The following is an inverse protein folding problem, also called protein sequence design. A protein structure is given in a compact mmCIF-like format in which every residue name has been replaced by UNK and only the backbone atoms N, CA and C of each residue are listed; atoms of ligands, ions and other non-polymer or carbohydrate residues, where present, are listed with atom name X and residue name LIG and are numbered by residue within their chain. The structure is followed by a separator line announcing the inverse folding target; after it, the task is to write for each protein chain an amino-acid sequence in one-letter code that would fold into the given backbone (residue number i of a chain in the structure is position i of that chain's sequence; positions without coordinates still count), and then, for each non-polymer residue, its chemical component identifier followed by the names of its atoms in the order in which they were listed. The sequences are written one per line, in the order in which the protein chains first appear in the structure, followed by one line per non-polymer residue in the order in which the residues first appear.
data_IF_652146100787
#
_entry.id   IF_652146100787
#
_cell.length_a   1.000
_cell.length_b   1.000
_cell.length_c   1.000
_cell.angle_alpha   90.00
_cell.angle_beta   90.00
_cell.angle_gamma   90.00
#
_symmetry.space_group_name_H-M   'P 1'
#
loop_
_entity.id
_entity.type
_entity.pdbx_description
1 polymer ?
#
# COMPACT_ATOMS: atom_id res chain seq x y z
N UNK A 1 -0.27 1.43 7.33
CA UNK A 1 0.11 2.20 5.53
C UNK A 1 -0.64 2.29 4.50
N UNK A 2 -0.04 0.78 3.81
CA UNK A 2 -1.08 1.05 2.32
C UNK A 2 -2.45 0.81 2.81
N UNK A 3 -3.31 0.78 3.91
CA UNK A 3 -4.74 1.08 4.16
C UNK A 3 -4.77 2.61 3.43
N UNK A 4 -4.12 3.40 4.09
CA UNK A 4 -4.27 4.85 4.17
C UNK A 4 -3.96 5.48 2.28
N UNK A 5 -2.98 4.21 1.70
CA UNK A 5 -2.76 4.67 0.40
C UNK A 5 -3.99 4.39 -0.77
N UNK A 6 -4.30 3.34 -0.55
CA UNK A 6 -5.70 2.82 -0.45
C UNK A 6 -6.94 3.69 -1.09
N UNK A 7 -6.77 4.40 0.07
CA UNK A 7 -7.96 5.22 0.56
C UNK A 7 -7.87 6.77 -0.36
N UNK A 8 -6.69 6.97 -0.76
CA UNK A 8 -6.81 8.45 -1.75
C UNK A 8 -7.02 7.90 -3.30
N UNK A 9 -7.56 6.75 -3.58
CA UNK A 9 -7.99 6.41 -4.42
C UNK A 9 -9.78 6.63 -4.50
N UNK A 10 -10.27 6.17 -3.08
CA UNK A 10 -11.50 6.22 -3.30
C UNK A 10 -12.06 7.57 -2.92
N UNK A 11 -11.34 8.41 -2.25
CA UNK A 11 -11.42 9.96 -2.41
C UNK A 11 -10.98 10.86 -3.37
N UNK A 12 -10.77 10.28 -3.98
CA UNK A 12 -10.11 11.25 -5.59
C UNK A 12 -11.28 10.69 -6.33
N UNK A 13 -12.33 9.61 -6.35
CA UNK A 13 -13.36 9.52 -7.36
C UNK A 13 -14.70 10.13 -6.82
N UNK A 14 -14.65 10.45 -5.62
CA UNK A 14 -15.14 11.02 -4.77
C UNK A 14 -15.84 12.42 -4.65
N UNK A 15 -14.34 13.09 -4.47
CA UNK A 15 -14.29 14.26 -4.85
C UNK A 15 -14.28 14.83 -5.98
N UNK A 16 -14.03 14.03 -7.32
CA UNK A 16 -14.62 13.96 -8.70
C UNK A 16 -16.14 14.13 -8.91
N UNK A 17 -16.80 13.32 -8.24
CA UNK A 17 -18.25 13.43 -8.43
C UNK A 17 -18.70 14.50 -7.39
N UNK A 18 -18.23 14.70 -6.16
CA UNK A 18 -18.42 15.90 -5.55
C UNK A 18 -17.55 17.10 -5.26
N UNK A 19 -17.33 18.47 -6.17
CA UNK A 19 -16.39 18.95 -5.67
C UNK A 19 -16.01 19.76 -4.80
N UNK A 20 -17.27 20.13 -4.48
CA UNK A 20 -17.47 20.86 -3.51
C UNK A 20 -17.87 20.51 -2.29
N UNK A 21 -17.87 19.01 -1.68
CA UNK A 21 -17.44 18.23 -1.01
C UNK A 21 -16.33 18.51 0.11
N UNK A 22 -16.89 18.81 1.37
CA UNK A 22 -15.87 19.71 2.24
C UNK A 22 -15.16 17.99 2.88
N UNK A 23 -14.26 17.38 2.76
CA UNK A 23 -13.73 15.84 3.67
C UNK A 23 -12.54 16.46 4.20
N UNK A 24 -12.54 16.05 5.42
CA UNK A 24 -11.74 16.05 7.16
C UNK A 24 -11.09 14.81 6.95
N UNK A 25 -9.43 14.11 6.60
CA UNK A 25 -9.17 12.59 6.38
C UNK A 25 -8.14 12.89 8.34
N UNK A 26 -8.85 11.91 9.02
CA UNK A 26 -8.26 11.90 10.12
C UNK A 26 -6.59 10.99 9.81
N UNK A 27 -5.85 11.44 10.19
CA UNK A 27 -4.53 10.49 9.64
C UNK A 27 -3.20 10.92 10.55
N UNK A 28 -2.21 10.05 10.33
CA UNK A 28 -1.00 10.78 11.04
C UNK A 28 -0.20 11.78 10.04
N UNK A 29 -0.08 12.81 10.01
CA UNK A 29 1.02 13.37 9.38
C UNK A 29 1.56 13.23 8.28
N UNK A 30 2.51 12.24 8.51
CA UNK A 30 3.69 11.36 7.08
C UNK A 30 2.31 11.23 6.28
N UNK A 31 1.41 10.54 6.39
CA UNK A 31 0.40 9.99 5.20
C UNK A 31 -0.63 11.59 4.28
N UNK A 32 -0.27 12.68 4.83
CA UNK A 32 -0.99 13.07 3.96
C UNK A 32 -0.31 13.71 2.34
N UNK A 33 0.88 12.98 1.99
CA UNK A 33 1.79 12.41 0.98
C UNK A 33 0.82 11.96 0.12
N UNK A 34 0.19 10.80 0.58
CA UNK A 34 -0.92 10.41 -0.77
C UNK A 34 -2.19 10.94 -1.20
N UNK A 35 -2.53 11.65 -0.40
CA UNK A 35 -3.31 12.71 -0.86
C UNK A 35 -3.21 14.03 -1.97
N UNK A 36 -2.08 14.27 -2.30
CA UNK A 36 -1.47 15.53 -2.81
C UNK A 36 -2.49 15.41 -3.81
N UNK A 37 -2.93 16.94 -4.34
CA UNK A 37 -3.66 17.17 -5.55
C UNK A 37 -5.21 16.97 -5.50
N UNK A 38 -5.32 16.43 -3.89
CA UNK A 38 -7.22 16.49 -3.24
C UNK A 38 -6.79 17.68 -2.40
N UNK A 39 -7.85 18.22 -2.87
CA UNK A 39 -9.08 19.27 -1.82
C UNK A 39 -9.45 18.43 -0.33
N UNK A 40 -8.54 18.25 0.41
CA UNK A 40 -9.19 17.66 1.60
C UNK A 40 -8.34 18.47 2.64
N UNK A 41 -9.48 18.34 4.45
CA UNK A 41 -8.89 18.95 5.46
C UNK A 41 -8.18 18.18 5.94
N UNK A 42 -7.27 17.91 7.40
CA UNK A 42 -6.69 17.34 7.72
C UNK A 42 -6.68 17.32 9.12
N UNK A 43 -7.00 15.88 10.01
CA UNK A 43 -6.83 16.01 11.36
C UNK A 43 -6.12 14.88 11.71
N UNK A 44 -5.00 15.75 12.38
CA UNK A 44 -3.97 14.75 12.97
C UNK A 44 -4.02 13.56 14.01
N UNK A 45 -3.76 12.61 13.94
CA UNK A 45 -4.06 11.58 14.60
C UNK A 45 -2.49 11.17 15.76
N UNK A 46 -2.25 11.11 16.81
CA UNK A 46 -0.93 10.93 17.17
C UNK A 46 -1.80 9.54 17.93
N UNK A 47 -1.01 8.70 17.98
CA UNK A 47 -1.63 7.04 18.13
C UNK A 47 -0.56 6.71 19.30
N UNK A 48 0.71 7.06 19.36
CA UNK A 48 1.59 7.10 20.24
C UNK A 48 1.13 7.80 21.41
N UNK A 49 0.79 9.75 21.07
CA UNK A 49 1.09 9.79 22.40
C UNK A 49 -0.12 10.44 22.53
N UNK A 50 -1.08 11.84 22.52
CA UNK A 50 -2.39 12.09 22.90
C UNK A 50 -3.76 11.22 22.85
N UNK A 51 -3.72 10.42 21.51
CA UNK A 51 -4.84 9.26 21.33
C UNK A 51 -4.39 8.11 20.87
N UNK A 52 -3.56 7.91 22.13
CA UNK A 52 -3.55 6.49 23.06
C UNK A 52 -3.96 5.85 23.71
N UNK A 53 -4.72 6.67 24.42
CA UNK A 53 -6.14 6.12 25.17
C UNK A 53 -7.50 6.25 24.80
N UNK A 54 -8.59 5.65 25.25
CA UNK A 54 -9.93 6.16 25.38
C UNK A 54 -10.08 7.62 25.54
N UNK A 55 -9.65 8.39 26.49
CA UNK A 55 -9.84 10.01 26.52
C UNK A 55 -9.62 10.43 25.39
N UNK A 56 -8.32 10.18 25.15
CA UNK A 56 -7.91 10.38 23.74
C UNK A 56 -8.80 10.38 22.50
N UNK A 57 -9.40 9.35 22.10
CA UNK A 57 -10.40 8.94 21.18
C UNK A 57 -11.52 10.11 21.50
N UNK A 58 -11.97 10.26 22.95
CA UNK A 58 -12.94 11.05 22.95
C UNK A 58 -12.71 12.73 22.78
N UNK A 59 -11.67 13.10 22.74
CA UNK A 59 -10.53 14.03 22.97
C UNK A 59 -10.78 14.84 21.45
N UNK A 60 -10.24 13.55 20.56
CA UNK A 60 -10.24 13.66 18.83
C UNK A 60 -12.02 13.81 18.48
N UNK A 61 -12.87 12.93 18.89
CA UNK A 61 -13.99 13.46 18.52
C UNK A 61 -14.60 14.37 18.80
N UNK A 62 -13.91 15.18 19.89
CA UNK A 62 -14.94 16.54 20.17
C UNK A 62 -13.89 17.35 18.95
N UNK A 63 -12.92 17.33 18.81
CA UNK A 63 -12.23 18.09 17.67
C UNK A 63 -12.93 17.72 16.64
N UNK A 64 -13.30 16.91 16.08
CA UNK A 64 -14.10 16.26 14.57
C UNK A 64 -15.41 17.25 14.53
N UNK A 65 -16.07 17.33 15.71
CA UNK A 65 -17.12 17.80 16.01
C UNK A 65 -17.43 19.59 16.26
N UNK A 66 -15.91 19.93 16.67
CA UNK A 66 -15.70 21.68 16.14
C UNK A 66 -15.72 22.12 15.17
N UNK A 67 -14.95 21.21 13.98
CA UNK A 67 -14.89 20.96 12.30
C UNK A 67 -16.13 21.11 12.04
N UNK A 68 -17.18 21.10 12.67
CA UNK A 68 -18.50 20.89 11.95
C UNK A 68 -18.74 19.39 11.10
N UNK A 69 -17.90 18.38 11.41
CA UNK A 69 -18.41 17.17 10.82
C UNK A 69 -19.94 17.15 10.79
N UNK A 70 -20.82 16.71 9.46
CA UNK A 70 -21.78 16.52 9.26
C UNK A 70 -22.38 14.74 9.34
N UNK A 71 -20.93 14.04 9.18
CA UNK A 71 -21.18 12.57 8.82
C UNK A 71 -19.37 11.57 8.87
N UNK A 72 -19.84 10.91 9.86
CA UNK A 72 -18.44 9.84 9.55
C UNK A 72 -18.55 8.56 8.71
N UNK A 73 -17.18 8.66 7.98
CA UNK A 73 -16.83 7.15 7.28
C UNK A 73 -15.46 6.41 7.48
N UNK A 74 -15.95 5.63 8.78
CA UNK A 74 -14.95 4.78 9.26
C UNK A 74 -14.42 3.83 8.22
N UNK A 75 -13.28 4.19 7.29
CA UNK A 75 -12.62 3.12 6.31
C UNK A 75 -11.88 2.01 7.23
N UNK A 76 -11.58 2.32 8.51
CA UNK A 76 -10.18 1.40 9.04
C UNK A 76 -11.07 0.49 9.62
N UNK A 77 -12.01 0.68 11.09
CA UNK A 77 -12.72 -0.47 11.37
C UNK A 77 -11.78 -1.31 12.49
N UNK A 78 -10.91 -0.64 13.11
CA UNK A 78 -10.33 -1.27 14.11
C UNK A 78 -11.28 -0.49 15.43
N UNK A 79 -10.55 -1.10 16.31
CA UNK A 79 -10.99 -1.12 18.13
C UNK A 79 -10.57 0.56 18.43
N UNK A 80 -10.34 1.11 17.77
CA UNK A 80 -9.91 2.50 17.99
C UNK A 80 -10.73 3.70 17.52
N UNK A 81 -10.67 3.47 16.07
CA UNK A 81 -12.09 4.12 14.94
C UNK A 81 -13.36 3.72 15.64
N UNK A 82 -13.99 2.69 15.70
CA UNK A 82 -14.98 1.74 16.62
C UNK A 82 -15.06 3.44 17.49
N UNK A 83 -14.14 3.60 18.85
CA UNK A 83 -14.69 4.39 19.65
C UNK A 83 -14.85 5.58 19.15
N UNK A 84 -14.07 6.48 18.10
CA UNK A 84 -14.17 7.18 17.71
C UNK A 84 -15.15 7.52 16.94
N UNK A 85 -16.04 6.67 16.29
CA UNK A 85 -17.23 7.24 15.31
C UNK A 85 -18.29 6.77 16.85
N UNK A 86 -18.21 5.45 17.46
CA UNK A 86 -19.33 5.60 18.53
C UNK A 86 -19.58 6.91 19.41
N UNK A 87 -18.39 7.80 19.89
CA UNK A 87 -18.52 9.26 19.98
C UNK A 87 -19.28 9.95 19.51
N UNK A 88 -19.09 9.82 18.20
CA UNK A 88 -19.70 10.62 17.50
C UNK A 88 -21.55 10.25 17.19
N UNK A 89 -21.31 9.43 16.98
CA UNK A 89 -22.66 8.56 16.77
C UNK A 89 -23.77 9.02 18.09
N UNK A 90 -23.28 8.98 19.19
CA UNK A 90 -24.05 9.06 20.74
C UNK A 90 -24.49 10.31 20.51
N UNK A 91 -24.07 11.33 19.64
CA UNK A 91 -24.03 12.80 19.10
C UNK A 91 -24.99 13.11 18.35
N UNK A 92 -25.40 12.32 18.19
CA UNK A 92 -26.50 12.56 16.54
C UNK A 92 -25.46 12.80 15.10
N UNK A 93 -24.60 12.06 14.96
CA UNK A 93 -23.51 12.14 13.28
C UNK A 93 -24.06 11.10 13.25
N UNK A 94 -24.44 10.72 11.78
CA UNK A 94 -24.34 9.79 10.89
C UNK A 94 -23.31 9.09 10.67
N UNK A 95 -23.20 8.10 10.89
CA UNK A 95 -21.97 7.07 10.26
C UNK A 95 -21.53 6.10 9.77
N UNK A 96 -20.97 5.68 8.72
CA UNK A 96 -20.88 4.37 8.09
C UNK A 96 -19.36 3.50 8.38
N UNK A 97 -19.39 2.44 8.50
CA UNK A 97 -18.52 1.51 8.25
C UNK A 97 -17.80 0.77 7.70
N UNK A 98 -16.74 0.18 7.49
CA UNK A 98 -16.26 -0.62 6.27
C UNK A 98 -16.63 -1.94 6.59
N UNK A 99 -16.95 -3.22 5.58
CA UNK A 99 -17.17 -3.90 5.74
C UNK A 99 -15.96 -4.69 4.89
N UNK A 100 -15.14 -5.61 5.78
CA UNK A 100 -13.74 -6.06 5.81
C UNK A 100 -13.97 -7.42 5.18
N UNK A 101 -14.93 -7.83 4.39
CA UNK A 101 -15.27 -9.25 4.01
C UNK A 101 -14.56 -10.33 4.56
N UNK A 102 -15.08 -10.77 5.73
CA UNK A 102 -13.55 -11.14 6.49
C UNK A 102 -14.20 -12.98 5.97
N UNK A 103 -15.46 -13.31 5.85
CA UNK A 103 -15.91 -14.24 5.36
C UNK A 103 -15.35 -15.06 3.95
N UNK A 104 -15.80 -14.09 3.35
CA UNK A 104 -15.23 -14.28 1.29
C UNK A 104 -13.59 -14.38 1.91
N UNK A 105 -13.01 -13.73 2.73
CA UNK A 105 -11.37 -14.14 2.76
C UNK A 105 -10.48 -15.55 3.43
N UNK A 106 -11.86 -15.55 4.49
CA UNK A 106 -11.80 -17.25 5.09
C UNK A 106 -11.82 -18.06 4.02
N UNK A 107 -12.94 -17.70 3.43
CA UNK A 107 -13.39 -18.84 2.43
C UNK A 107 -12.19 -18.67 0.84
N UNK A 108 -11.89 -17.84 0.88
CA UNK A 108 -10.66 -17.67 -0.65
C UNK A 108 -9.65 -18.98 -0.38
N UNK A 109 -9.00 -18.41 1.70
CA UNK A 109 -7.84 -19.47 2.20
C UNK A 109 -8.19 -20.44 1.94
N UNK A 110 -9.17 -20.89 2.62
CA UNK A 110 -9.92 -22.29 2.68
C UNK A 110 -9.72 -23.35 1.65
N UNK A 111 -10.00 -22.21 0.26
CA UNK A 111 -9.80 -23.38 -1.09
C UNK A 111 -8.93 -22.85 -1.68
N UNK A 112 -7.52 -22.59 -1.32
CA UNK A 112 -6.67 -22.04 -1.48
C UNK A 112 -6.32 -21.37 -3.26
N UNK A 113 -7.45 -20.52 -3.00
CA UNK A 113 -7.95 -19.21 -4.05
C UNK A 113 -8.32 -20.22 -5.09
N UNK A 114 -8.76 -21.22 -5.57
CA UNK A 114 -8.71 -22.05 -6.85
C UNK A 114 -10.61 -22.07 -6.62
N UNK A 115 -10.82 -21.93 -7.65
CA UNK A 115 -12.57 -22.00 -8.06
C UNK A 115 -12.89 -21.03 -7.35
N UNK A 116 -12.71 -19.80 -7.02
CA UNK A 116 -13.60 -18.77 -5.94
C UNK A 116 -13.19 -17.78 -6.67
N UNK A 117 -14.07 -16.68 -6.36
CA UNK A 117 -13.53 -15.27 -7.18
C UNK A 117 -13.24 -14.41 -5.75
N UNK A 118 -11.87 -13.75 -6.84
CA UNK A 118 -11.60 -12.80 -5.75
C UNK A 118 -12.53 -12.20 -5.05
N UNK A 119 -11.85 -11.64 -3.71
CA UNK A 119 -12.60 -10.86 -2.53
C UNK A 119 -12.86 -9.52 -3.15
N UNK A 120 -13.94 -8.97 -3.14
CA UNK A 120 -13.54 -7.36 -3.18
C UNK A 120 -12.96 -6.36 -3.14
N UNK A 121 -11.89 -5.63 -4.13
CA UNK A 121 -11.19 -4.93 -3.78
C UNK A 121 -10.90 -3.88 -2.35
N UNK A 122 -10.30 -3.58 -1.76
CA UNK A 122 -10.39 -2.86 -0.53
C UNK A 122 -10.42 -1.59 -0.40
N UNK A 123 -10.38 -1.12 -2.24
CA UNK A 123 -10.76 0.76 -2.54
C UNK A 123 -12.31 0.37 -2.57
N UNK A 124 -12.28 -0.53 -3.27
CA UNK A 124 -14.18 -0.72 -3.98
C UNK A 124 -15.01 -0.46 -2.39
N UNK A 125 -14.23 -1.49 -1.48
CA UNK A 125 -14.96 -1.35 0.08
C UNK A 125 -14.89 0.07 0.48
N UNK A 126 -13.97 0.78 0.46
CA UNK A 126 -14.14 2.63 0.80
C UNK A 126 -15.35 3.13 0.32
N UNK A 127 -15.03 2.81 -1.29
CA UNK A 127 -16.19 3.01 -1.71
C UNK A 127 -17.48 3.33 -1.28
N UNK A 128 -17.27 1.97 -0.82
CA UNK A 128 -19.41 1.38 -0.09
C UNK A 128 -19.15 2.14 0.76
N UNK A 129 -18.65 2.27 1.72
CA UNK A 129 -18.47 3.26 2.70
C UNK A 129 -19.62 4.83 2.43
N UNK A 130 -18.38 5.45 1.53
CA UNK A 130 -19.16 6.50 1.12
C UNK A 130 -20.45 6.49 0.65
N UNK A 131 -20.85 5.20 -0.02
CA UNK A 131 -22.45 4.89 -0.28
C UNK A 131 -23.31 4.87 0.54
N UNK A 132 -23.19 4.24 1.55
CA UNK A 132 -24.21 4.10 2.85
C UNK A 132 -24.30 5.48 3.16
N UNK A 133 -23.23 6.15 3.28
CA UNK A 133 -23.23 7.90 3.88
C UNK A 133 -24.44 8.37 2.66
N UNK A 134 -24.88 8.13 1.42
CA UNK A 134 -25.91 8.54 0.24
C UNK A 134 -25.42 9.21 -0.64
N UNK A 135 -23.84 8.85 -0.56
CA UNK A 135 -23.24 9.45 -1.93
C UNK A 135 -23.12 8.61 -2.87
N UNK A 136 -23.49 9.26 -4.25
CA UNK A 136 -23.84 8.19 -5.46
C UNK A 136 -22.30 8.00 -6.53
N UNK A 137 -21.41 7.35 -7.03
CA UNK A 137 -20.41 7.58 -7.45
C UNK A 137 -19.94 6.42 -8.23
N UNK A 138 -19.19 6.09 -9.03
CA UNK A 138 -18.62 5.02 -9.95
C UNK A 138 -17.16 4.66 -9.23
N UNK A 139 -16.57 3.76 -9.16
CA UNK A 139 -15.91 3.24 -8.51
C UNK A 139 -14.44 3.71 -9.34
N UNK A 140 -13.50 4.27 -8.61
CA UNK A 140 -12.12 5.12 -9.09
C UNK A 140 -11.85 3.97 -10.47
N UNK A 141 -11.82 4.97 -11.48
CA UNK A 141 -10.72 4.53 -12.70
C UNK A 141 -9.50 4.40 -11.67
N UNK A 142 -8.69 3.70 -12.62
CA UNK A 142 -6.69 3.49 -12.34
C UNK A 142 -5.99 4.92 -12.53
N UNK A 143 -5.27 5.09 -11.42
CA UNK A 143 -4.59 6.70 -11.88
C UNK A 143 -3.61 6.66 -13.02
N UNK A 144 -3.50 7.54 -13.40
CA UNK A 144 -3.24 7.89 -14.44
C UNK A 144 -1.50 8.77 -14.32
N UNK A 145 -0.67 8.23 -14.77
CA UNK A 145 0.58 8.68 -14.78
C UNK A 145 0.93 10.45 -14.77
N UNK A 146 1.39 11.18 -13.72
CA UNK A 146 1.72 12.00 -13.92
C UNK A 146 3.19 12.94 -14.07
N UNK A 147 3.40 14.13 -14.39
CA UNK A 147 4.97 14.17 -14.10
C UNK A 147 4.82 15.02 -12.58
N UNK A 148 5.87 14.50 -11.88
CA UNK A 148 6.15 15.13 -10.69
C UNK A 148 7.76 15.39 -10.69
N UNK A 149 8.13 16.09 -9.56
CA UNK A 149 9.38 16.46 -9.24
C UNK A 149 10.23 15.20 -8.83
N UNK A 150 11.59 14.98 -9.66
CA UNK A 150 12.45 14.20 -9.32
C UNK A 150 13.66 14.47 -8.21
N UNK A 151 13.12 13.55 -7.21
CA UNK A 151 14.06 14.51 -5.93
C UNK A 151 15.49 13.70 -6.04
N UNK A 152 15.97 12.66 -7.12
CA UNK A 152 17.43 12.35 -7.57
C UNK A 152 17.64 12.93 -8.78
N UNK A 153 17.12 14.77 -9.02
CA UNK A 153 17.74 14.94 -10.10
C UNK A 153 17.31 14.50 -11.88
N UNK A 154 18.27 15.06 -12.58
CA UNK A 154 17.85 14.71 -13.91
C UNK A 154 17.63 12.99 -13.89
N UNK A 155 16.48 12.36 -15.04
CA UNK A 155 16.76 11.24 -15.03
C UNK A 155 16.89 10.72 -16.61
N UNK A 156 18.30 10.12 -16.52
CA UNK A 156 18.74 9.47 -17.64
C UNK A 156 18.50 7.93 -17.77
N UNK A 157 18.33 7.12 -18.70
CA UNK A 157 18.07 5.88 -18.84
C UNK A 157 16.92 5.21 -17.96
N UNK A 158 16.68 4.13 -17.69
CA UNK A 158 16.04 3.14 -16.75
C UNK A 158 16.35 2.66 -15.81
N UNK A 159 15.33 3.48 -14.71
CA UNK A 159 15.41 3.12 -13.36
C UNK A 159 14.49 2.54 -12.49
N UNK A 160 14.84 1.73 -11.87
CA UNK A 160 13.88 0.42 -10.83
C UNK A 160 14.03 0.88 -9.77
N UNK A 161 12.58 0.65 -8.95
CA UNK A 161 12.16 0.69 -7.71
C UNK A 161 12.44 -1.14 -7.43
N UNK A 162 13.05 -1.51 -5.69
CA UNK A 162 12.94 -2.25 -5.07
C UNK A 162 12.79 -2.02 -3.97
N UNK A 163 11.53 -2.74 -3.35
CA UNK A 163 11.20 -2.80 -1.93
C UNK A 163 10.73 -4.14 -1.61
N UNK A 164 12.38 -4.99 -1.24
CA UNK A 164 11.82 -6.62 -0.61
C UNK A 164 10.89 -6.34 0.34
N UNK A 165 11.00 -5.80 1.58
CA UNK A 165 10.58 -5.69 2.62
C UNK A 165 8.96 -5.17 3.36
N UNK A 166 8.62 -6.21 3.60
CA UNK A 166 6.95 -5.85 4.40
C UNK A 166 7.12 -5.68 6.26
N UNK A 167 6.25 -5.42 6.46
CA UNK A 167 5.72 -5.21 8.55
C UNK A 167 5.68 -6.76 8.71
N UNK A 168 5.06 -8.24 7.89
CA UNK A 168 4.98 -9.40 8.14
C UNK A 168 5.86 -10.15 7.21
N UNK A 169 6.80 -11.23 8.44
CA UNK A 169 7.96 -11.69 7.81
C UNK A 169 7.56 -12.95 6.22
N UNK A 170 6.61 -13.59 6.61
CA UNK A 170 5.80 -13.75 5.62
C UNK A 170 5.39 -12.83 3.90
N UNK A 171 5.84 -12.21 4.22
CA UNK A 171 5.88 -11.09 2.89
C UNK A 171 6.77 -10.65 2.89
N UNK A 172 7.47 -10.77 3.69
CA UNK A 172 9.38 -10.05 3.10
C UNK A 172 9.97 -11.02 2.66
N UNK A 173 10.69 -10.67 1.46
CA UNK A 173 11.71 -11.41 -0.03
C UNK A 173 12.90 -12.02 0.89
N UNK A 174 13.29 -13.20 0.69
CA UNK A 174 14.34 -13.50 1.20
C UNK A 174 15.71 -12.73 1.20
N UNK A 175 16.48 -12.31 2.09
CA UNK A 175 17.51 -11.92 2.23
C UNK A 175 18.35 -11.87 0.83
N UNK A 176 18.78 -13.31 1.24
CA UNK A 176 19.44 -13.95 0.10
C UNK A 176 19.60 -13.83 -1.35
N UNK A 177 17.84 -14.40 -1.43
CA UNK A 177 17.37 -13.99 -2.83
C UNK A 177 17.13 -12.18 -2.97
N UNK A 178 17.05 -11.37 -2.27
CA UNK A 178 17.30 -9.94 -2.44
C UNK A 178 18.57 -9.38 -2.91
N UNK A 179 19.46 -10.27 -2.40
CA UNK A 179 20.55 -9.21 -3.00
C UNK A 179 20.89 -10.14 -4.21
N UNK A 180 20.78 -11.26 -4.83
CA UNK A 180 21.01 -11.75 -5.75
C UNK A 180 20.11 -10.51 -6.79
N UNK A 181 18.68 -10.99 -6.68
CA UNK A 181 17.76 -9.98 -7.34
C UNK A 181 18.57 -8.21 -7.63
N UNK A 182 18.98 -7.49 -6.69
CA UNK A 182 19.71 -6.57 -6.58
C UNK A 182 20.82 -6.47 -7.66
N UNK A 183 21.53 -7.60 -7.40
CA UNK A 183 22.80 -7.85 -8.56
C UNK A 183 22.35 -7.80 -9.93
N UNK A 184 21.30 -8.94 -10.27
CA UNK A 184 20.59 -8.43 -11.46
C UNK A 184 19.77 -7.64 -12.05
N UNK A 185 19.46 -6.57 -10.99
CA UNK A 185 18.38 -5.29 -11.81
C UNK A 185 19.95 -4.27 -11.72
N UNK A 186 21.26 -4.40 -11.17
CA UNK A 186 21.90 -3.07 -11.09
C UNK A 186 22.99 -3.57 -12.21
N UNK A 187 22.88 -5.00 -12.86
CA UNK A 187 23.98 -4.96 -13.83
C UNK A 187 22.99 -4.84 -15.40
N UNK A 188 21.44 -4.29 -15.01
CA UNK A 188 20.65 -4.51 -16.72
C UNK A 188 20.54 -2.75 -17.18
N UNK A 189 20.55 -2.23 -15.87
CA UNK A 189 19.46 -0.89 -15.72
C UNK A 189 20.37 0.30 -14.79
N UNK A 190 20.02 1.28 -15.39
CA UNK A 190 21.16 2.22 -15.05
C UNK A 190 20.81 2.76 -13.60
N UNK A 191 19.95 2.82 -13.08
CA UNK A 191 19.54 3.03 -11.75
C UNK A 191 18.96 2.10 -10.89
N UNK A 192 19.05 1.59 -9.97
CA UNK A 192 18.35 1.10 -8.86
C UNK A 192 17.96 1.68 -7.35
N UNK A 193 16.83 1.81 -6.75
CA UNK A 193 16.77 2.35 -5.98
C UNK A 193 15.52 1.18 -4.78
N UNK A 194 16.89 1.53 -3.31
CA UNK A 194 16.01 0.36 -2.38
C UNK A 194 15.46 1.11 -1.67
N UNK A 195 14.40 0.85 -1.56
CA UNK A 195 13.14 1.35 -0.87
C UNK A 195 13.16 0.24 0.67
N UNK A 196 13.59 1.20 1.83
CA UNK A 196 13.72 0.39 2.64
C UNK A 196 13.44 1.05 4.07
N UNK A 197 12.65 0.47 5.38
CA UNK A 197 12.27 0.31 6.75
C UNK A 197 13.93 1.23 7.23
N UNK A 198 13.87 1.48 8.42
CA UNK A 198 14.97 1.72 9.11
C UNK A 198 15.56 -0.15 10.11
N UNK A 199 16.40 -0.12 10.65
CA UNK A 199 17.45 -0.99 11.33
C UNK A 199 18.07 -2.20 10.08
N UNK A 200 17.43 -3.34 10.09
CA UNK A 200 18.43 -3.92 9.26
C UNK A 200 18.00 -4.25 7.50
N UNK A 201 16.62 -3.88 7.74
CA UNK A 201 16.40 -3.28 6.37
C UNK A 201 17.15 -1.80 5.52
N UNK A 202 17.56 -0.78 6.73
CA UNK A 202 18.37 0.53 6.22
C UNK A 202 19.90 -0.75 5.75
N UNK A 203 20.33 -1.50 6.66
CA UNK A 203 21.81 -2.18 6.53
C UNK A 203 21.66 -2.82 5.34
N UNK A 204 20.35 -3.76 4.88
CA UNK A 204 21.08 -4.37 3.40
C UNK A 204 20.55 -3.47 2.65
N UNK A 205 19.76 -2.33 2.47
CA UNK A 205 19.87 -1.04 1.37
C UNK A 205 21.77 -0.92 1.34
N UNK A 206 22.07 -0.11 2.47
CA UNK A 206 23.39 0.21 2.32
C UNK A 206 24.47 -0.35 2.01
N UNK A 207 23.94 -1.82 2.01
CA UNK A 207 25.04 -3.25 1.87
C UNK A 207 25.17 -3.33 0.23
N UNK A 208 23.87 -3.11 -0.27
CA UNK A 208 23.81 -3.17 -1.55
C UNK A 208 24.35 -1.75 -2.43
N UNK A 209 24.18 -0.67 -1.72
CA UNK A 209 24.62 0.87 -2.47
C UNK A 209 25.97 0.81 -2.36
N UNK A 210 26.77 -0.13 -1.63
CA UNK A 210 28.47 0.08 -1.83
C UNK A 210 29.17 -1.07 -2.56
N UNK A 211 28.06 -1.85 -2.52
CA UNK A 211 28.44 -3.41 -3.69
C UNK A 211 28.13 -2.84 -4.94
N UNK A 212 27.33 -1.90 -5.24
CA UNK A 212 26.90 -1.84 -6.58
C UNK A 212 26.73 -0.30 -7.08
N UNK A 213 27.80 0.61 -7.90
CA UNK A 213 27.76 2.00 -8.08
C UNK A 213 26.49 2.72 -8.85
N UNK A 214 25.95 1.87 -9.11
CA UNK A 214 24.56 2.35 -9.77
C UNK A 214 23.28 2.37 -8.61
N UNK A 215 23.10 1.57 -7.48
CA UNK A 215 22.25 1.70 -6.48
C UNK A 215 22.44 2.52 -5.56
N UNK A 216 20.84 2.95 -5.08
CA UNK A 216 20.65 4.21 -4.24
C UNK A 216 19.97 3.90 -3.22
N UNK A 217 20.07 3.75 -2.03
CA UNK A 217 19.24 3.42 -0.30
C UNK A 217 18.50 4.76 -0.24
N UNK A 218 17.17 4.53 -0.01
CA UNK A 218 16.41 5.86 0.07
C UNK A 218 16.45 6.18 1.68
N UNK A 219 16.71 4.82 2.58
CA UNK A 219 16.44 5.13 3.87
C UNK A 219 17.00 6.39 4.45
N UNK A 220 16.30 7.39 5.10
CA UNK A 220 16.30 8.40 5.44
C UNK A 220 16.89 9.91 4.35
N UNK A 221 17.12 9.42 2.92
CA UNK A 221 17.15 10.95 2.11
C UNK A 221 16.14 11.12 1.41
N UNK A 222 14.90 10.87 1.25
CA UNK A 222 13.93 11.50 1.26
C UNK A 222 12.93 11.40 2.32
N UNK A 223 11.75 11.88 2.55
CA UNK A 223 10.43 11.62 3.10
C UNK A 223 9.38 11.30 2.21
N UNK A 224 8.22 10.67 2.47
CA UNK A 224 6.99 10.50 2.06
C UNK A 224 6.69 10.97 1.00
N UNK A 225 6.66 12.22 0.81
CA UNK A 225 6.35 13.10 -0.16
C UNK A 225 7.74 12.74 -1.46
N UNK A 226 8.79 12.86 -1.04
CA UNK A 226 9.95 12.29 -2.02
C UNK A 226 9.99 11.41 -2.50
N UNK A 227 9.38 10.52 -2.08
CA UNK A 227 9.80 8.75 -2.07
C UNK A 227 8.76 8.56 -3.13
N UNK A 228 7.20 9.28 -2.77
CA UNK A 228 6.10 9.45 -3.78
C UNK A 228 6.44 9.74 -5.16
N UNK A 229 7.43 11.04 -5.01
CA UNK A 229 7.87 11.57 -6.41
C UNK A 229 8.82 10.83 -7.48
N UNK A 230 9.75 10.40 -6.44
CA UNK A 230 10.63 9.36 -7.17
C UNK A 230 9.75 8.51 -7.70
N UNK A 231 9.21 7.64 -6.99
CA UNK A 231 8.17 6.31 -7.59
C UNK A 231 7.50 6.87 -8.94
N UNK A 232 7.05 7.89 -8.89
CA UNK A 232 6.29 8.39 -10.11
C UNK A 232 7.47 8.56 -10.77
N UNK A 233 8.33 8.70 -11.16
CA UNK A 233 9.56 8.86 -12.01
C UNK A 233 10.66 7.66 -12.31
N UNK A 234 10.09 6.33 -11.59
CA UNK A 234 10.51 5.50 -11.88
C UNK A 234 9.57 4.54 -12.96
N UNK A 235 10.93 3.38 -14.23
CA UNK A 235 10.22 2.69 -15.28
C UNK A 235 9.64 1.84 -14.45
N UNK A 236 9.61 1.09 -13.62
CA UNK A 236 9.19 0.12 -13.08
C UNK A 236 9.53 -0.24 -11.59
N UNK A 237 8.90 -0.86 -10.31
CA UNK A 237 9.02 -1.14 -9.12
C UNK A 237 8.59 -2.69 -8.79
N UNK A 238 9.75 -3.08 -8.32
CA UNK A 238 9.70 -4.51 -7.28
C UNK A 238 9.05 -4.58 -6.05
N UNK A 239 8.19 -5.01 -6.01
CA UNK A 239 7.40 -4.41 -4.63
C UNK A 239 7.06 -6.02 -3.50
N UNK A 240 6.89 -5.73 -2.78
CA UNK A 240 6.06 -6.66 -1.94
C UNK A 240 4.64 -6.37 -1.83
N UNK A 241 3.62 -7.46 -1.27
CA UNK A 241 2.39 -6.79 -0.66
C UNK A 241 2.41 -6.12 0.68
N UNK A 242 2.66 -4.53 0.37
CA UNK A 242 3.82 -3.23 1.23
C UNK A 242 3.35 -2.36 0.54
N UNK A 243 3.79 -1.04 1.33
CA UNK A 243 3.49 0.56 0.80
C UNK A 243 3.84 0.58 -0.20
N UNK A 244 4.91 0.42 -0.51
CA UNK A 244 5.29 0.78 -2.12
C UNK A 244 4.84 0.35 -2.86
N UNK A 245 4.37 -0.56 -2.90
CA UNK A 245 3.36 -1.36 -4.05
C UNK A 245 1.96 -0.54 -3.99
N UNK A 246 1.48 0.01 -3.33
CA UNK A 246 0.57 1.04 -3.38
C UNK A 246 1.19 2.76 -3.34
N UNK A 247 1.87 3.17 -3.23
CA UNK A 247 2.80 4.47 -3.99
C UNK A 247 2.71 4.21 -5.28
N UNK A 248 3.20 3.03 -5.67
CA UNK A 248 3.29 2.99 -6.91
C UNK A 248 2.31 2.89 -8.12
N UNK A 249 0.58 2.18 -7.46
CA UNK A 249 -0.28 2.52 -7.65
C UNK A 249 -0.77 3.76 -7.72
N UNK A 250 -0.59 4.53 -7.05
CA UNK A 250 -1.69 6.27 -6.93
C UNK A 250 -0.43 6.70 -7.77
N UNK A 251 0.30 6.89 -8.65
CA UNK A 251 1.19 7.52 -9.74
C UNK A 251 1.53 6.50 -11.06
N UNK A 252 0.52 5.73 -10.84
CA UNK A 252 0.62 4.62 -12.21
C UNK A 252 1.94 4.06 -12.76
N UNK A 253 3.51 4.19 -11.59
CA UNK A 253 4.35 3.30 -12.02
C UNK A 253 4.15 1.85 -12.03
N UNK A 254 4.29 1.24 -13.53
CA UNK A 254 4.49 -0.35 -13.68
C UNK A 254 4.77 -0.92 -12.13
N UNK A 255 4.07 -2.19 -11.92
CA UNK A 255 4.63 -2.99 -10.79
C UNK A 255 5.01 -4.34 -10.52
N UNK A 256 6.16 -4.99 -10.32
CA UNK A 256 6.62 -6.17 -10.70
C UNK A 256 6.13 -6.29 -8.47
N UNK A 257 5.07 -7.05 -8.32
CA UNK A 257 4.87 -7.32 -6.99
C UNK A 257 4.84 -9.36 -6.68
N UNK A 258 5.82 -9.15 -5.75
CA UNK A 258 6.16 -10.73 -5.39
C UNK A 258 4.98 -10.92 -4.12
N UNK A 259 4.41 -12.77 -4.48
CA UNK A 259 3.38 -12.50 -3.51
C UNK A 259 4.07 -14.37 -2.81
N UNK A 260 4.23 -14.07 -0.91
CA UNK A 260 4.02 -14.79 -0.68
C UNK A 260 3.30 -15.73 0.33
N UNK A 261 3.09 -15.59 1.24
CA UNK A 261 1.75 -16.48 1.90
C UNK A 261 0.31 -15.54 2.11
N UNK A 262 0.32 -14.69 1.28
CA UNK A 262 -0.91 -13.88 1.31
C UNK A 262 -1.59 -13.92 -0.26
N UNK A 263 -2.35 -13.61 -0.77
CA UNK A 263 -2.81 -13.64 -2.06
C UNK A 263 -3.33 -12.22 -2.81
N UNK A 264 -2.86 -11.97 -4.44
CA UNK A 264 -3.46 -10.91 -4.76
C UNK A 264 -5.22 -10.96 -4.71
N UNK A 265 -5.49 -11.94 -4.68
CA UNK A 265 -7.14 -12.19 -5.10
C UNK A 265 -8.07 -11.72 -3.49
N UNK A 266 -7.05 -11.51 -2.60
CA UNK A 266 -7.62 -11.34 -1.07
C UNK A 266 -7.98 -9.87 -1.44
N UNK A 267 -8.29 -9.13 -2.51
CA UNK A 267 -8.24 -7.69 -2.53
C UNK A 267 -7.52 -6.91 -2.21
N UNK A 268 -6.15 -7.08 -1.85
CA UNK A 268 -5.07 -6.06 -1.95
C UNK A 268 -4.13 -5.86 -2.61
N UNK A 269 -4.26 -6.11 -4.00
CA UNK A 269 -3.34 -5.78 -4.73
C UNK A 269 -3.21 -4.64 -5.08
N UNK A 270 -2.22 -3.69 -6.08
CA UNK A 270 -2.37 -2.48 -6.24
C UNK A 270 -3.09 -1.79 -7.22
N UNK A 271 -4.17 -1.09 -6.42
CA UNK A 271 -5.34 -0.86 -7.36
C UNK A 271 -4.91 -0.38 -9.08
N UNK A 272 -5.86 -0.84 -9.71
CA UNK A 272 -4.75 -0.32 -11.38
C UNK A 272 -3.93 -0.93 -12.15
N UNK A 273 -3.07 -1.50 -10.85
CA UNK A 273 -1.77 -2.40 -11.33
C UNK A 273 -2.18 -3.46 -12.58
N UNK A 274 -1.07 -3.48 -13.65
CA UNK A 274 -0.83 -4.64 -14.35
C UNK A 274 -0.75 -5.81 -13.75
N UNK A 275 -2.08 -7.04 -13.70
CA UNK A 275 -1.65 -8.35 -13.27
C UNK A 275 -0.80 -9.28 -13.81
N UNK A 276 0.11 -9.02 -14.98
CA UNK A 276 0.70 -9.05 -15.24
C UNK A 276 2.21 -9.23 -14.47
N UNK A 277 2.07 -7.91 -13.87
CA UNK A 277 3.62 -7.47 -12.39
C UNK A 277 3.16 -8.97 -11.29
N UNK A 278 2.29 -9.66 -11.59
CA UNK A 278 2.08 -10.20 -10.18
C UNK A 278 3.51 -11.39 -10.48
N UNK A 279 4.16 -12.11 -9.61
CA UNK A 279 5.02 -13.07 -9.43
C UNK A 279 4.11 -13.80 -8.16
N UNK A 280 4.21 -14.92 -8.08
CA UNK A 280 4.02 -16.23 -6.92
C UNK A 280 4.46 -17.24 -7.21
N UNK A 281 4.17 -17.86 -6.44
CA UNK A 281 4.34 -19.84 -6.59
C UNK A 281 2.34 -20.10 -6.23
N UNK A 282 2.01 -21.30 -7.50
CA UNK A 282 1.36 -21.97 -7.29
C UNK A 282 1.71 -23.00 -6.63
N UNK A 283 0.99 -23.20 -5.11
CA UNK A 283 1.39 -24.34 -4.19
C UNK A 283 0.09 -24.44 -3.53
N UNK A 284 -0.44 -25.61 -2.96
CA UNK A 284 -1.42 -26.05 -2.10
C UNK A 284 -1.81 -25.15 -0.99
N UNK A 285 -0.57 -24.87 0.12
CA UNK A 285 -0.73 -24.17 0.89
C UNK A 285 -0.41 -22.50 0.55
N UNK A 286 -0.92 -22.15 -0.55
CA UNK A 286 -1.28 -20.79 -0.45
C UNK A 286 -2.17 -20.52 -0.92
N UNK A 287 -3.15 -19.13 -0.55
CA UNK A 287 -3.29 -18.46 0.48
C UNK A 287 -3.11 -19.10 2.02
N UNK A 288 -2.28 -19.09 3.29
CA UNK A 288 -2.34 -19.21 4.54
C UNK A 288 -2.57 -18.04 5.85
N UNK A 289 -2.62 -17.43 4.92
CA UNK A 289 -2.95 -16.38 5.82
C UNK A 289 -3.73 -14.95 5.28
N UNK A 290 -4.34 -14.34 5.50
CA UNK A 290 -4.60 -12.74 4.54
C UNK A 290 -3.73 -11.79 4.79
N UNK A 291 -2.78 -11.83 6.00
CA UNK A 291 -2.19 -10.31 6.15
C UNK A 291 -0.49 -10.90 6.84
N UNK A 292 -0.25 -12.45 5.97
CA UNK A 292 1.26 -13.09 6.02
C UNK A 292 1.59 -12.91 7.57
N UNK A 293 0.88 -13.06 8.71
CA UNK A 293 1.39 -12.68 9.82
C UNK A 293 1.28 -13.78 10.48
N UNK A 294 0.58 -15.10 10.04
CA UNK A 294 0.65 -16.36 11.10
C UNK A 294 1.62 -16.92 10.68
N UNK A 295 2.80 -17.75 11.36
CA UNK A 295 3.95 -18.60 11.34
C UNK A 295 3.89 -19.47 10.25
N UNK A 296 4.62 -20.20 9.21
CA UNK A 296 4.58 -20.99 8.15
C UNK A 296 4.60 -21.84 8.73
N UNK A 297 3.77 -22.81 8.15
CA UNK A 297 3.22 -24.32 8.51
C UNK A 297 4.74 -24.99 8.47
N UNK A 298 5.46 -25.01 7.20
CA UNK A 298 6.54 -26.09 6.94
C UNK A 298 7.74 -25.25 7.88
N UNK A 299 7.48 -23.94 8.21
CA UNK A 299 8.99 -23.65 8.59
C UNK A 299 9.92 -22.59 7.42
N UNK A 300 9.52 -22.96 6.21
CA UNK A 300 11.00 -22.65 5.53
C UNK A 300 10.47 -21.61 3.87
N UNK A 301 9.43 -21.32 4.76
CA UNK A 301 8.44 -20.24 3.53
C UNK A 301 8.99 -20.30 2.43
N UNK A 302 8.95 -21.43 1.47
CA UNK A 302 9.18 -21.93 0.15
C UNK A 302 8.26 -21.31 -0.37
N UNK A 303 7.33 -20.91 -0.55
CA UNK A 303 6.22 -20.07 -1.52
C UNK A 303 7.36 -18.73 -1.89
N UNK A 304 8.35 -17.88 -0.97
CA UNK A 304 8.72 -16.97 -1.10
C UNK A 304 10.24 -17.10 -1.90
N UNK A 305 10.73 -18.43 -1.70
CA UNK A 305 11.89 -19.19 -2.46
C UNK A 305 11.33 -19.06 -3.74
N UNK A 306 10.48 -19.73 -4.32
CA UNK A 306 9.73 -20.60 -4.83
C UNK A 306 9.81 -19.58 -6.43
N UNK A 307 9.99 -17.95 -5.88
CA UNK A 307 10.09 -16.87 -6.77
C UNK A 307 11.83 -16.81 -6.84
N UNK A 308 12.10 -16.85 -7.88
CA UNK A 308 13.32 -16.56 -7.63
C UNK A 308 14.03 -15.01 -8.48
N UNK A 309 15.17 -14.58 -7.58
CA UNK A 309 15.83 -13.48 -8.94
C UNK A 309 15.82 -13.27 -10.28
N UNK A 310 15.70 -14.40 -10.80
CA UNK A 310 15.78 -14.61 -12.44
C UNK A 310 14.40 -14.07 -13.01
N UNK A 311 13.29 -14.69 -12.71
CA UNK A 311 12.13 -14.86 -12.58
C UNK A 311 11.47 -12.69 -12.25
N UNK A 312 12.28 -12.03 -11.34
CA UNK A 312 11.90 -11.06 -11.02
C UNK A 312 12.86 -9.91 -11.92
N UNK A 313 13.72 -10.16 -12.28
CA UNK A 313 14.58 -9.66 -13.67
C UNK A 313 13.97 -9.91 -14.85
N UNK A 314 13.42 -11.04 -15.33
CA UNK A 314 12.75 -11.07 -16.52
C UNK A 314 11.34 -10.05 -16.80
N UNK A 315 10.39 -10.48 -14.91
CA UNK A 315 9.31 -9.62 -15.24
C UNK A 315 9.59 -8.16 -15.54
N UNK A 316 10.75 -7.09 -14.82
CA UNK A 316 11.26 -6.09 -14.94
C UNK A 316 11.15 -5.62 -16.60
N UNK A 317 12.05 -7.14 -17.30
CA UNK A 317 11.90 -6.53 -18.51
C UNK A 317 10.37 -6.74 -19.29
N UNK A 318 9.91 -7.31 -19.08
CA UNK A 318 8.30 -7.59 -19.88
C UNK A 318 7.95 -5.92 -19.33
N UNK A 319 7.56 -5.86 -18.23
CA UNK A 319 7.17 -4.36 -17.40
C UNK A 319 7.82 -3.20 -18.08
N UNK A 320 8.63 -3.10 -18.42
CA UNK A 320 9.64 -1.98 -19.49
C UNK A 320 9.45 -1.76 -20.79
N UNK A 321 9.22 -2.83 -21.37
CA UNK A 321 8.71 -2.78 -22.72
C UNK A 321 10.24 -3.53 -23.41
N UNK A 322 11.19 -4.05 -22.51
CA UNK A 322 12.67 -4.97 -23.66
C UNK A 322 12.33 -6.36 -23.90
#
# INVERSE_FOLDING_TARGET
MGDVAMLAHALRALKEAYPDLRVTVATRPVFRAFFTGLDLGFMDVDIKGVHHSLRGMWRLAADARRLGVDAVADVHGVLRSVMFRTALWLRGVPVAAIEKGREEKKEFIRKGGRGVKPAKHTVVRYCDVFRKLGFVFHDPVPALRRCRPNPMGEKTGTWIGFSPFSAQQGKTYPTALGREAVRLLAERYDRVFIHSGGGAEAEFAREMERAYPNVTALFGRVGMDGELDLIANLDCVVAMDSLVMHMASLVATPVVSVWGRNHPGLGFFGYGCDPRGILQADMECRPCSVFGNKPCRYGDYRCLYAVTPAMIAERVAEMVGE
#
